data_IF_789426667915
#
_entry.id   IF_789426667915
#
_cell.length_a   1.000
_cell.length_b   1.000
_cell.length_c   1.000
_cell.angle_alpha   90.00
_cell.angle_beta   90.00
_cell.angle_gamma   90.00
#
_symmetry.space_group_name_H-M   'P 1'
#
loop_
_entity.id
_entity.type
_entity.pdbx_description
1 polymer ?
#
# COMPACT_ATOMS: atom_id res chain seq x y z
N UNK A 1 4.03 -12.81 0.78
CA UNK A 1 4.02 -12.94 2.00
C UNK A 1 2.80 -11.69 2.11
N UNK A 2 2.43 -11.15 3.61
CA UNK A 2 1.83 -10.29 3.62
C UNK A 2 2.83 -8.92 4.47
N UNK A 3 2.87 -7.52 3.39
CA UNK A 3 3.49 -6.72 3.68
C UNK A 3 3.26 -5.81 4.05
N UNK A 4 3.62 -4.60 5.18
CA UNK A 4 3.15 -3.34 5.58
C UNK A 4 4.33 -2.59 5.11
N UNK A 5 3.39 -1.54 4.23
CA UNK A 5 4.28 -0.37 3.80
C UNK A 5 3.64 0.92 4.71
N UNK A 6 4.59 1.54 5.89
CA UNK A 6 3.98 2.37 6.38
C UNK A 6 4.29 3.70 5.96
N UNK A 7 3.70 4.62 5.22
CA UNK A 7 3.68 5.48 3.86
C UNK A 7 3.57 5.60 3.00
N UNK A 8 2.27 6.66 2.17
CA UNK A 8 1.53 6.82 0.97
C UNK A 8 2.78 7.93 -0.10
N UNK A 9 3.78 8.10 0.27
CA UNK A 9 4.44 9.10 -0.52
C UNK A 9 5.21 8.22 -1.63
N UNK A 10 6.32 8.91 -2.42
CA UNK A 10 6.30 8.29 -3.59
C UNK A 10 7.55 7.26 -2.81
N UNK A 11 8.60 7.31 -2.32
CA UNK A 11 9.37 5.91 -1.59
C UNK A 11 8.28 4.89 -1.20
N UNK A 12 7.65 5.03 -0.61
CA UNK A 12 5.89 3.75 0.03
C UNK A 12 5.60 3.13 -1.38
N UNK A 13 4.78 3.91 -2.19
CA UNK A 13 4.24 3.51 -3.71
C UNK A 13 5.88 2.79 -4.07
N UNK A 14 6.64 3.17 -4.89
CA UNK A 14 8.10 2.53 -5.50
C UNK A 14 8.45 1.03 -4.94
N UNK A 15 8.12 1.56 -3.66
CA UNK A 15 8.65 -0.26 -2.76
C UNK A 15 7.20 -1.36 -2.60
N UNK A 16 6.14 -0.64 -2.62
CA UNK A 16 4.97 -1.40 -2.33
C UNK A 16 4.53 -2.40 -3.99
N UNK A 17 4.63 -1.12 -4.78
CA UNK A 17 4.26 -1.72 -6.60
C UNK A 17 5.15 -2.98 -6.71
N UNK A 18 7.34 -2.79 -6.28
CA UNK A 18 8.08 -3.44 -6.64
C UNK A 18 7.56 -4.79 -5.88
N UNK A 19 6.88 -5.01 -4.70
CA UNK A 19 6.81 -5.64 -3.98
C UNK A 19 5.82 -6.99 -4.49
N UNK A 20 4.49 -5.87 -4.86
CA UNK A 20 3.47 -6.66 -5.66
C UNK A 20 3.73 -7.35 -6.84
N UNK A 21 4.64 -6.79 -7.72
CA UNK A 21 4.98 -7.25 -8.83
C UNK A 21 6.12 -8.56 -8.35
N UNK A 22 6.08 -8.91 -7.42
CA UNK A 22 7.28 -10.03 -6.65
C UNK A 22 5.94 -11.18 -6.34
N UNK A 23 4.73 -10.81 -6.35
CA UNK A 23 3.76 -11.58 -6.22
C UNK A 23 3.72 -11.72 -4.33
N UNK A 24 3.59 -10.62 -3.78
CA UNK A 24 3.14 -10.27 -2.51
C UNK A 24 1.63 -9.42 -2.55
N UNK A 25 1.08 -9.76 -1.27
CA UNK A 25 0.09 -8.68 -0.92
C UNK A 25 0.94 -7.78 -0.49
N UNK A 26 0.02 -6.45 -0.47
CA UNK A 26 0.82 -5.26 0.33
C UNK A 26 0.00 -4.40 0.51
N UNK A 27 -0.38 -4.31 1.62
CA UNK A 27 -1.19 -3.03 2.30
C UNK A 27 -0.39 -1.60 2.66
N UNK A 28 -0.20 -0.61 2.15
CA UNK A 28 0.24 0.04 2.49
C UNK A 28 -0.57 1.22 3.94
N UNK A 29 -0.11 1.74 4.87
CA UNK A 29 -0.65 2.24 5.99
C UNK A 29 -0.48 3.75 5.90
N UNK A 30 -1.45 4.26 6.09
CA UNK A 30 -1.70 5.53 6.59
C UNK A 30 -2.31 6.50 7.65
N UNK A 31 -1.93 7.72 8.16
CA UNK A 31 -2.66 8.15 8.90
C UNK A 31 -4.43 7.89 9.19
N UNK A 32 -4.83 8.41 7.69
CA UNK A 32 -6.10 8.19 7.22
C UNK A 32 -6.52 6.80 6.22
N UNK A 33 -7.65 6.48 6.51
CA UNK A 33 -7.95 5.33 5.42
C UNK A 33 -8.16 5.87 3.96
N UNK A 34 -8.66 6.81 4.04
CA UNK A 34 -9.08 7.81 2.79
C UNK A 34 -7.98 8.41 1.99
N UNK A 35 -6.82 8.60 2.37
CA UNK A 35 -5.54 9.39 1.88
C UNK A 35 -5.51 9.05 0.28
N UNK A 36 -5.66 10.33 -0.47
CA UNK A 36 -6.36 10.26 -2.00
C UNK A 36 -4.99 9.51 -3.30
N UNK A 37 -3.93 9.86 -2.69
CA UNK A 37 -2.57 9.46 -3.18
C UNK A 37 -2.46 7.59 -2.90
N UNK A 38 -3.13 7.33 -2.04
CA UNK A 38 -2.89 6.09 -1.42
C UNK A 38 -3.84 4.97 -1.35
N UNK A 39 -5.54 5.44 -1.92
CA UNK A 39 -6.37 5.13 -2.48
C UNK A 39 -6.36 4.53 -4.24
N UNK A 40 -5.44 5.63 -4.74
CA UNK A 40 -4.79 5.52 -6.48
C UNK A 40 -3.87 4.62 -6.69
N UNK A 41 -2.62 4.49 -5.64
CA UNK A 41 -1.61 3.56 -6.11
C UNK A 41 -2.72 1.96 -5.55
N UNK A 42 -3.51 1.57 -4.64
CA UNK A 42 -4.10 0.62 -4.50
C UNK A 42 -4.81 -0.02 -5.95
N UNK A 43 -5.53 1.36 -6.28
CA UNK A 43 -6.57 0.92 -7.61
C UNK A 43 -5.75 0.81 -8.97
N UNK A 44 -4.21 1.32 -9.03
CA UNK A 44 -3.12 1.07 -9.81
C UNK A 44 -2.69 -0.13 -9.83
N UNK A 45 -1.86 -0.75 -8.40
CA UNK A 45 -1.80 -1.26 -8.27
C UNK A 45 -2.14 -3.06 -8.59
N UNK A 46 -3.46 -3.32 -8.49
CA UNK A 46 -4.21 -4.15 -8.42
C UNK A 46 -5.22 -5.11 -7.04
N UNK A 47 -5.20 -6.35 -7.55
CA UNK A 47 -5.66 -7.05 -6.07
C UNK A 47 -5.35 -7.40 -5.02
N UNK A 48 -3.56 -7.28 -5.28
CA UNK A 48 -2.99 -7.69 -4.32
C UNK A 48 -2.43 -6.45 -3.29
N UNK A 49 -3.18 -5.27 -3.55
CA UNK A 49 -2.70 -4.03 -3.29
C UNK A 49 -4.13 -3.50 -2.36
N UNK A 50 -3.73 -3.03 -1.23
CA UNK A 50 -5.01 -2.22 -0.39
C UNK A 50 -4.23 -0.76 0.45
N UNK A 51 -5.15 -0.45 0.85
CA UNK A 51 -4.67 1.10 2.02
C UNK A 51 -5.40 0.71 3.30
N UNK A 52 -5.29 1.14 4.38
CA UNK A 52 -5.82 0.78 5.59
C UNK A 52 -4.61 2.28 6.86
N UNK A 53 -5.51 2.14 8.04
CA UNK A 53 -4.60 2.80 8.50
C UNK A 53 -3.53 2.82 9.30
N UNK A 54 -2.44 3.22 9.81
CA UNK A 54 -1.35 2.18 10.60
C UNK A 54 -1.56 1.10 11.97
N UNK A 55 -2.86 1.45 12.10
CA UNK A 55 -3.17 -0.45 12.68
C UNK A 55 -4.08 -1.10 11.96
N UNK A 56 -4.40 -0.72 10.69
CA UNK A 56 -4.85 -1.90 9.73
C UNK A 56 -3.88 -2.38 9.35
N UNK A 57 -2.88 -1.96 8.91
CA UNK A 57 -1.66 -2.42 8.13
C UNK A 57 -0.66 -3.03 9.40
N UNK A 58 -0.96 -3.24 10.56
CA UNK A 58 0.24 -3.62 11.48
C UNK A 58 -0.12 -5.34 12.22
#
# INVERSE_FOLDING_TARGET
MRIAVLGTGMVGRAIGTKLIELGHEVRMGSRSADHPGGLEWAAESGANASLGTFADAA
#
